data_IF_321545236084
#
_entry.id   IF_321545236084
#
_cell.length_a   1.000
_cell.length_b   1.000
_cell.length_c   1.000
_cell.angle_alpha   90.00
_cell.angle_beta   90.00
_cell.angle_gamma   90.00
#
_symmetry.space_group_name_H-M   'P 1'
#
loop_
_entity.id
_entity.type
_entity.pdbx_description
1 polymer ?
#
# COMPACT_ATOMS: atom_id res chain seq x y z
N UNK A 1 -44.10 0.99 -3.70
CA UNK A 1 -42.97 2.24 -3.44
C UNK A 1 -41.44 1.66 -3.58
N UNK A 2 -41.06 1.58 -4.78
CA UNK A 2 -39.50 1.33 -4.68
C UNK A 2 -38.17 1.90 -4.07
N UNK A 3 -37.49 0.98 -3.12
CA UNK A 3 -36.51 1.59 -2.18
C UNK A 3 -35.42 2.32 -2.73
N UNK A 4 -35.30 3.35 -1.80
CA UNK A 4 -34.31 4.68 -2.08
C UNK A 4 -32.63 3.36 -1.85
N UNK A 5 -32.31 2.97 -2.69
CA UNK A 5 -31.15 2.17 -3.08
C UNK A 5 -30.71 3.12 -3.79
N UNK A 6 -30.52 4.57 -3.55
CA UNK A 6 -29.98 5.57 -3.24
C UNK A 6 -28.45 5.81 -4.59
N UNK A 7 -27.88 6.05 -5.65
CA UNK A 7 -27.03 5.34 -6.34
C UNK A 7 -26.17 5.94 -5.49
N UNK A 8 -24.97 5.23 -4.75
CA UNK A 8 -24.05 5.04 -4.47
C UNK A 8 -22.72 5.63 -5.52
N UNK A 9 -22.89 6.97 -6.21
CA UNK A 9 -21.82 7.86 -6.89
C UNK A 9 -20.82 7.62 -6.00
N UNK A 10 -19.91 6.78 -6.09
CA UNK A 10 -18.78 6.82 -4.94
C UNK A 10 -18.10 8.20 -5.55
N UNK A 11 -18.09 9.78 -5.03
CA UNK A 11 -17.78 10.55 -5.48
C UNK A 11 -16.11 10.36 -5.82
N UNK A 12 -15.31 10.96 -6.56
CA UNK A 12 -14.10 10.67 -6.62
C UNK A 12 -13.42 11.21 -5.46
N UNK A 13 -12.34 10.88 -5.00
CA UNK A 13 -11.87 11.27 -3.86
C UNK A 13 -10.56 11.68 -4.52
N UNK A 14 -10.28 12.90 -3.57
CA UNK A 14 -8.77 14.03 -4.06
C UNK A 14 -7.61 12.87 -4.68
N UNK A 15 -7.27 11.88 -3.74
CA UNK A 15 -6.90 10.71 -4.74
C UNK A 15 -7.15 10.53 -6.24
N UNK A 16 -8.19 9.96 -6.10
CA UNK A 16 -8.91 9.33 -7.73
C UNK A 16 -8.68 10.70 -9.02
N UNK A 17 -8.69 12.03 -8.43
CA UNK A 17 -8.69 12.79 -9.05
C UNK A 17 -7.46 13.53 -9.45
N UNK A 18 -6.42 13.47 -8.28
CA UNK A 18 -5.24 13.48 -8.62
C UNK A 18 -4.37 12.55 -9.41
N UNK A 19 -4.81 11.17 -9.56
CA UNK A 19 -4.36 10.21 -10.58
C UNK A 19 -4.86 10.17 -11.64
N UNK A 20 -6.06 10.96 -11.62
CA UNK A 20 -7.06 11.38 -13.49
C UNK A 20 -5.75 12.24 -14.14
N UNK A 21 -4.88 13.26 -13.36
CA UNK A 21 -4.34 14.42 -13.54
C UNK A 21 -2.76 14.22 -13.81
N UNK A 22 -2.31 12.56 -14.07
CA UNK A 22 -1.10 12.15 -14.07
C UNK A 22 -0.84 12.04 -15.29
N UNK A 23 0.07 12.52 -15.89
CA UNK A 23 0.39 12.58 -17.28
C UNK A 23 2.04 10.97 -17.71
N UNK A 24 1.66 10.23 -18.01
CA UNK A 24 2.51 9.06 -18.11
C UNK A 24 3.65 9.46 -18.50
N UNK A 25 4.37 9.08 -18.52
CA UNK A 25 6.15 9.65 -18.49
C UNK A 25 6.76 9.08 -19.90
N UNK A 26 6.44 7.96 -20.15
CA UNK A 26 6.48 6.61 -21.08
C UNK A 26 5.25 6.22 -21.19
N UNK A 27 5.48 4.97 -22.41
CA UNK A 27 4.42 4.40 -22.63
C UNK A 27 4.17 3.24 -22.02
N UNK A 28 5.30 2.61 -21.33
CA UNK A 28 5.14 1.47 -20.45
C UNK A 28 5.04 1.91 -18.66
N UNK A 29 4.71 3.33 -18.85
CA UNK A 29 4.02 3.61 -17.48
C UNK A 29 2.55 3.46 -16.32
N UNK A 30 3.04 2.61 -15.65
CA UNK A 30 1.80 2.02 -15.47
C UNK A 30 1.86 2.72 -13.53
N UNK A 31 1.96 3.79 -13.56
CA UNK A 31 2.18 4.29 -12.07
C UNK A 31 0.64 4.52 -11.59
N UNK A 32 -0.38 4.77 -12.11
CA UNK A 32 -1.35 4.84 -11.89
C UNK A 32 -1.97 3.44 -11.37
N UNK A 33 -2.10 2.74 -12.42
CA UNK A 33 -2.24 1.01 -11.93
C UNK A 33 -2.24 1.04 -10.41
N UNK A 34 -0.27 0.68 -10.43
CA UNK A 34 0.09 0.58 -9.33
C UNK A 34 -0.20 1.11 -8.11
N UNK A 35 -0.57 2.76 -7.83
CA UNK A 35 -0.60 3.22 -6.85
C UNK A 35 -2.43 3.01 -6.46
N UNK A 36 -3.04 2.70 -7.57
CA UNK A 36 -4.44 1.95 -7.13
C UNK A 36 -4.09 0.54 -6.69
N UNK A 37 -3.54 -0.31 -6.66
CA UNK A 37 -3.28 -1.69 -6.61
C UNK A 37 -2.48 -1.30 -5.09
N UNK A 38 -1.82 -0.27 -4.69
CA UNK A 38 -1.27 -0.58 -3.72
C UNK A 38 -2.39 0.37 -2.99
N UNK A 39 -2.91 1.00 -2.72
CA UNK A 39 -3.90 1.64 -2.14
C UNK A 39 -4.97 0.42 -1.55
N UNK A 40 -5.37 -0.30 -2.49
CA UNK A 40 -6.47 -1.46 -2.87
C UNK A 40 -5.64 -2.22 -1.48
N UNK A 41 -4.27 -2.77 -1.04
CA UNK A 41 -3.91 -3.63 -0.69
C UNK A 41 -3.17 -2.94 1.09
N UNK A 42 -3.04 -1.99 0.69
CA UNK A 42 -2.76 -1.32 2.27
C UNK A 42 -3.69 -1.40 3.51
N UNK A 43 -3.38 -1.28 4.65
CA UNK A 43 -4.14 -1.06 5.66
C UNK A 43 -4.66 0.57 5.91
N UNK A 44 -5.76 0.70 6.52
CA UNK A 44 -6.11 1.98 6.83
C UNK A 44 -5.15 3.35 7.44
N UNK A 45 -4.73 3.09 7.65
CA UNK A 45 -3.27 3.78 7.60
C UNK A 45 -2.60 4.64 7.01
N UNK A 46 -1.75 2.48 6.48
CA UNK A 46 -1.10 3.04 5.02
C UNK A 46 -2.08 3.74 3.95
N UNK A 47 -2.93 3.58 3.88
CA UNK A 47 -3.94 4.12 2.44
C UNK A 47 -4.02 5.64 2.98
N UNK A 48 -3.74 6.16 4.20
CA UNK A 48 -4.52 7.99 4.53
C UNK A 48 -2.59 8.07 4.01
N UNK A 49 -2.09 7.57 4.12
CA UNK A 49 -0.23 7.99 4.38
C UNK A 49 -0.09 8.37 2.89
N UNK A 50 -0.62 7.24 2.33
CA UNK A 50 -0.45 7.34 1.09
C UNK A 50 -1.25 8.56 0.05
N UNK A 51 -2.19 8.25 0.27
CA UNK A 51 -2.92 9.60 -0.17
C UNK A 51 -2.15 10.92 0.12
N UNK A 52 -2.00 11.09 1.55
CA UNK A 52 -1.38 12.44 1.79
C UNK A 52 0.27 12.70 0.85
N UNK A 53 0.97 11.33 0.86
CA UNK A 53 1.70 11.41 -0.45
C UNK A 53 1.74 11.90 -1.91
N UNK A 54 1.00 11.24 -2.01
CA UNK A 54 0.62 11.48 -3.26
C UNK A 54 -0.15 12.55 -4.05
N UNK A 55 -0.71 13.20 -3.07
CA UNK A 55 -1.43 14.92 -2.72
C UNK A 55 -0.56 15.69 -2.88
N UNK A 56 0.66 15.64 -2.30
CA UNK A 56 1.84 16.18 -1.79
C UNK A 56 2.94 16.18 -3.04
N UNK A 57 2.39 15.32 -3.75
CA UNK A 57 3.64 15.26 -5.35
C UNK A 57 2.95 16.62 -5.94
N UNK A 58 3.41 17.43 -6.65
CA UNK A 58 3.22 18.61 -7.35
C UNK A 58 4.16 18.33 -8.76
N UNK A 59 4.32 17.26 -9.21
CA UNK A 59 4.75 16.91 -10.29
C UNK A 59 4.53 15.04 -10.89
N UNK A 60 4.34 14.96 -11.82
CA UNK A 60 4.54 13.99 -12.59
C UNK A 60 5.71 13.05 -12.31
N UNK A 61 6.46 13.68 -12.72
CA UNK A 61 8.02 13.22 -12.16
C UNK A 61 7.98 12.59 -10.25
N UNK A 62 7.55 13.65 -9.71
CA UNK A 62 7.26 13.00 -8.18
C UNK A 62 7.10 11.96 -7.77
N UNK A 63 5.35 11.78 -8.70
CA UNK A 63 4.87 10.97 -8.45
C UNK A 63 5.35 9.67 -8.88
N UNK A 64 6.06 9.07 -9.85
CA UNK A 64 7.03 8.34 -10.38
C UNK A 64 7.64 8.21 -9.58
N UNK A 65 9.04 9.03 -9.11
CA UNK A 65 9.64 9.19 -8.05
C UNK A 65 8.72 8.34 -6.58
N UNK A 66 7.71 8.63 -6.30
CA UNK A 66 7.15 8.05 -5.15
C UNK A 66 6.75 6.68 -5.94
N UNK A 67 6.25 6.05 -6.31
CA UNK A 67 6.66 4.67 -6.87
C UNK A 67 7.19 4.05 -7.05
N UNK A 68 8.60 4.83 -7.42
CA UNK A 68 9.43 3.80 -7.56
C UNK A 68 10.44 3.46 -6.27
N UNK A 69 10.03 4.23 -5.03
CA UNK A 69 10.56 4.68 -3.46
C UNK A 69 9.52 3.43 -3.24
N UNK A 70 8.59 3.11 -3.47
CA UNK A 70 7.69 2.29 -2.85
C UNK A 70 7.80 0.79 -3.41
N UNK A 71 8.16 0.65 -4.93
CA UNK A 71 8.47 -0.52 -5.52
C UNK A 71 10.00 -1.68 -4.86
N UNK A 72 10.75 -0.30 -5.12
CA UNK A 72 12.59 -0.79 -4.90
C UNK A 72 12.77 -0.45 -3.29
N UNK A 73 12.33 0.28 -2.62
CA UNK A 73 12.52 0.81 -1.25
C UNK A 73 11.39 -0.02 -0.26
N UNK A 74 10.33 -0.53 -0.68
CA UNK A 74 9.36 -1.60 -0.11
C UNK A 74 9.16 -3.07 -0.11
N UNK A 75 8.03 -2.90 -1.27
CA UNK A 75 8.06 -3.60 -2.09
C UNK A 75 8.89 -5.46 -2.49
N UNK A 76 9.89 -4.81 -3.03
CA UNK A 76 11.03 -6.24 -3.42
C UNK A 76 12.07 -6.26 -2.14
N UNK A 77 12.22 -5.51 -1.10
CA UNK A 77 13.01 -6.03 -0.17
C UNK A 77 11.84 -7.04 1.01
N UNK A 78 10.60 -6.49 0.89
CA UNK A 78 9.53 -7.59 1.44
C UNK A 78 9.39 -8.73 0.67
N UNK A 79 9.38 -9.07 -0.69
CA UNK A 79 9.97 -10.35 -1.62
C UNK A 79 11.10 -11.05 -1.61
N UNK A 80 11.98 -10.28 -1.00
CA UNK A 80 13.77 -10.71 -1.00
C UNK A 80 13.38 -10.97 0.41
N UNK A 81 13.06 -10.95 1.46
CA UNK A 81 13.24 -11.48 2.84
C UNK A 81 11.63 -12.35 3.05
N UNK A 82 10.79 -12.31 2.35
CA UNK A 82 9.61 -12.96 2.49
C UNK A 82 10.58 -14.53 2.00
N UNK A 83 9.76 -15.61 3.53
CA UNK A 83 10.47 -16.78 3.47
C UNK A 83 11.85 -16.95 4.13
N UNK A 84 12.23 -15.61 4.48
CA UNK A 84 13.67 -15.96 4.81
C UNK A 84 13.71 -15.69 6.52
N UNK A 85 12.53 -15.34 7.50
CA UNK A 85 12.24 -14.99 8.47
C UNK A 85 13.18 -16.90 9.30
N UNK A 86 13.78 -16.40 10.28
CA UNK A 86 14.68 -17.84 10.19
C UNK A 86 13.63 -18.47 11.82
N UNK A 87 13.23 -19.77 11.72
CA UNK A 87 12.35 -20.54 12.17
C UNK A 87 12.87 -20.71 13.59
N UNK A 88 13.78 -19.68 13.92
CA UNK A 88 14.56 -19.91 15.49
C UNK A 88 13.41 -18.55 16.57
N UNK A 89 12.74 -17.77 15.83
CA UNK A 89 12.23 -16.87 16.75
C UNK A 89 10.75 -17.41 16.69
N UNK A 90 10.48 -19.18 16.59
CA UNK A 90 9.55 -20.19 18.02
C UNK A 90 9.52 -19.80 18.71
N UNK A 91 8.74 -18.95 19.57
CA UNK A 91 7.93 -19.01 20.79
C UNK A 91 8.56 -20.25 21.51
N UNK A 92 10.12 -20.52 21.99
CA UNK A 92 10.02 -22.15 22.74
C UNK A 92 9.36 -21.66 23.52
N UNK A 93 7.97 -23.22 24.27
CA UNK A 93 7.02 -22.61 25.44
C UNK A 93 7.98 -22.78 26.76
N UNK A 94 8.57 -21.92 27.42
CA UNK A 94 9.62 -22.22 28.61
C UNK A 94 9.16 -23.13 29.22
N UNK A 95 10.32 -23.96 29.79
CA UNK A 95 9.91 -25.44 30.07
C UNK A 95 9.57 -24.58 31.63
N UNK A 96 8.11 -25.42 32.27
CA UNK A 96 8.02 -25.05 33.61
C UNK A 96 9.32 -25.91 34.58
N UNK A 97 9.61 -25.51 35.09
CA UNK A 97 9.85 -26.08 36.55
C UNK A 97 9.58 -27.09 37.27
N UNK A 98 9.22 -28.09 37.18
CA UNK A 98 8.60 -29.17 38.28
C UNK A 98 9.66 -28.68 39.30
N UNK A 99 9.00 -28.17 40.64
CA UNK A 99 9.63 -28.49 41.84
C UNK A 99 9.61 -29.40 42.45
N UNK A 100 10.14 -30.85 42.32
CA UNK A 100 10.09 -32.35 43.34
C UNK A 100 10.17 -31.72 44.59
N UNK A 101 9.57 -32.18 45.37
CA UNK A 101 9.54 -32.46 46.93
C UNK A 101 11.32 -32.64 47.73
#
# INVERSE_FOLDING_TARGET
MPSSASMYVKQPSAFDEKLRQYHRLNPDDDTVSFLQSVYKYLPDDGRVNLVANVLGCNTDTATKQLTNNIDYGLLRPMQAVAGKTPSNFVCQPHPRYNEHK
#
